data_IF_496159789268
#
_entry.id   IF_496159789268
#
_cell.length_a   1.000
_cell.length_b   1.000
_cell.length_c   1.000
_cell.angle_alpha   90.00
_cell.angle_beta   90.00
_cell.angle_gamma   90.00
#
_symmetry.space_group_name_H-M   'P 1'
#
loop_
_entity.id
_entity.type
_entity.pdbx_description
1 polymer ?
#
# COMPACT_ATOMS: atom_id res chain seq x y z
N UNK A 1 6.83 -5.23 19.91
CA UNK A 1 7.18 -4.96 18.41
C UNK A 1 6.84 -3.23 17.90
N UNK A 2 7.88 -2.84 17.00
CA UNK A 2 7.50 -1.46 16.49
C UNK A 2 7.01 -1.98 14.91
N UNK A 3 6.25 -1.35 14.48
CA UNK A 3 5.87 -1.55 13.38
C UNK A 3 7.31 -1.72 12.21
N UNK A 4 8.12 -1.09 12.47
CA UNK A 4 9.64 -0.94 11.48
C UNK A 4 10.30 -2.19 11.48
N UNK A 5 10.15 -2.95 12.46
CA UNK A 5 10.84 -4.33 12.41
C UNK A 5 9.98 -5.13 12.01
N UNK A 6 8.40 -5.22 12.01
CA UNK A 6 7.55 -5.80 11.11
C UNK A 6 7.18 -5.80 9.67
N UNK A 7 8.00 -4.02 9.30
CA UNK A 7 7.94 -4.12 8.01
C UNK A 7 9.03 -4.61 7.08
N UNK A 8 10.60 -4.62 8.36
CA UNK A 8 11.53 -5.13 7.68
C UNK A 8 11.73 -6.60 7.26
N UNK A 9 11.30 -7.21 8.38
CA UNK A 9 10.51 -8.75 8.36
C UNK A 9 9.78 -9.49 7.00
N UNK A 10 8.43 -8.41 7.01
CA UNK A 10 8.06 -8.46 5.31
C UNK A 10 8.99 -8.28 4.21
N UNK A 11 9.95 -7.00 4.41
CA UNK A 11 10.54 -6.92 3.09
C UNK A 11 11.75 -8.19 2.67
N UNK A 12 12.00 -8.91 4.25
CA UNK A 12 13.18 -10.12 3.89
C UNK A 12 12.30 -11.37 3.60
N UNK A 13 11.50 -11.27 4.13
CA UNK A 13 10.41 -12.63 3.49
C UNK A 13 10.16 -12.46 2.22
N UNK A 14 10.03 -11.18 1.60
CA UNK A 14 9.47 -11.27 -0.30
C UNK A 14 10.63 -10.57 -1.23
N UNK A 15 12.29 -11.13 -0.51
CA UNK A 15 13.59 -10.67 -0.24
C UNK A 15 13.60 -8.66 -1.35
N UNK A 16 12.36 -8.54 -1.14
CA UNK A 16 12.66 -7.27 -1.52
C UNK A 16 13.55 -6.23 -0.74
N UNK A 17 13.87 -4.58 -1.42
CA UNK A 17 14.57 -3.72 -0.62
C UNK A 17 13.72 -2.88 -0.24
N UNK A 18 14.21 -2.73 1.80
CA UNK A 18 13.36 -2.13 2.41
C UNK A 18 13.02 -0.47 2.04
N UNK A 19 12.29 -0.28 1.99
CA UNK A 19 11.78 1.20 1.35
C UNK A 19 10.52 2.10 1.96
N UNK A 20 10.75 2.41 3.30
CA UNK A 20 10.02 2.75 3.82
C UNK A 20 9.66 4.12 3.89
N UNK A 21 7.92 3.87 4.23
CA UNK A 21 7.13 4.88 4.23
C UNK A 21 7.02 5.92 5.11
N UNK A 22 7.35 7.18 4.84
CA UNK A 22 7.61 8.85 6.13
C UNK A 22 5.56 8.36 6.56
N UNK A 23 5.31 8.42 7.88
CA UNK A 23 4.19 8.99 8.64
C UNK A 23 3.73 9.89 8.01
N UNK A 24 4.60 11.12 7.20
CA UNK A 24 3.84 12.65 6.64
C UNK A 24 3.67 12.42 5.50
N UNK A 25 4.23 11.14 4.52
CA UNK A 25 3.99 11.01 3.19
C UNK A 25 2.30 10.74 2.86
N UNK A 26 1.66 10.96 2.13
CA UNK A 26 0.33 10.70 1.59
C UNK A 26 -0.13 9.44 0.91
N UNK A 27 -0.88 9.01 1.06
CA UNK A 27 -1.52 7.36 0.74
C UNK A 27 -2.79 7.79 0.02
N UNK A 28 -2.76 7.23 -1.28
CA UNK A 28 -4.27 7.07 -2.33
C UNK A 28 -5.04 5.99 -1.45
N UNK A 29 -6.26 6.71 -1.22
CA UNK A 29 -7.14 5.37 -0.92
C UNK A 29 -8.72 5.28 -1.49
N UNK A 30 -9.04 4.08 -1.18
CA UNK A 30 -10.72 4.43 -1.78
C UNK A 30 -11.48 4.73 -0.48
N UNK A 31 -12.44 4.61 -0.41
CA UNK A 31 -13.52 4.72 1.14
C UNK A 31 -13.27 3.61 1.73
N UNK A 32 -13.86 2.38 0.92
CA UNK A 32 -14.09 1.10 1.59
C UNK A 32 -12.50 0.62 2.71
N UNK A 33 -11.79 1.06 2.30
CA UNK A 33 -10.10 0.77 3.25
C UNK A 33 -10.17 1.27 4.38
N UNK A 34 -11.33 2.30 4.74
CA UNK A 34 -11.45 2.69 6.29
C UNK A 34 -13.28 1.92 6.86
N UNK A 35 -13.61 1.57 5.58
CA UNK A 35 -15.01 0.59 6.25
C UNK A 35 -14.46 -0.66 6.44
N UNK A 36 -13.47 -1.20 6.03
CA UNK A 36 -13.04 -2.62 6.12
C UNK A 36 -13.22 -3.22 5.35
N UNK A 37 -13.75 -2.60 4.43
CA UNK A 37 -14.30 -3.63 3.17
C UNK A 37 -12.77 -4.87 2.07
N UNK A 38 -12.95 -5.48 2.05
CA UNK A 38 -11.99 -6.59 1.77
C UNK A 38 -12.90 -7.37 0.23
N UNK A 39 -11.97 -7.75 -0.50
CA UNK A 39 -10.22 -7.80 -0.65
C UNK A 39 -9.71 -5.99 -0.78
N UNK A 40 -8.71 -6.39 -0.20
CA UNK A 40 -7.70 -4.57 -0.33
C UNK A 40 -6.64 -4.72 -1.57
N UNK A 41 -6.72 -4.26 -2.46
CA UNK A 41 -5.79 -4.25 -3.43
C UNK A 41 -4.47 -3.15 -3.28
N UNK A 42 -3.06 -2.99 -3.25
CA UNK A 42 -2.39 -2.47 -3.04
C UNK A 42 -1.45 -2.24 -4.34
N UNK A 43 -1.48 -1.14 -4.66
CA UNK A 43 -0.12 -1.23 -5.41
C UNK A 43 0.46 0.29 -5.38
N UNK A 44 1.94 -0.49 -5.55
CA UNK A 44 2.99 0.99 -5.04
C UNK A 44 3.69 1.62 -6.33
N UNK A 45 3.38 2.68 -7.17
CA UNK A 45 3.93 3.46 -7.91
C UNK A 45 4.93 3.90 -7.76
N UNK A 46 5.99 4.43 -9.07
CA UNK A 46 6.97 5.68 -8.86
C UNK A 46 6.35 6.94 -8.55
N UNK A 47 6.79 7.69 -7.32
CA UNK A 47 5.83 8.82 -7.18
C UNK A 47 7.09 9.72 -6.04
N UNK A 48 6.55 11.21 -6.08
CA UNK A 48 7.63 12.34 -5.71
C UNK A 48 7.44 11.83 -4.34
N UNK A 49 8.55 12.77 -3.46
CA UNK A 49 8.81 12.76 -2.32
C UNK A 49 7.83 12.67 -1.36
N UNK A 50 6.66 13.68 -1.71
CA UNK A 50 5.67 13.94 -0.75
C UNK A 50 4.59 12.76 -0.80
N UNK A 51 4.69 12.07 -1.81
CA UNK A 51 3.75 10.62 -2.30
C UNK A 51 4.16 9.51 -1.70
N UNK A 52 3.69 8.71 -0.68
CA UNK A 52 4.44 7.44 -0.44
C UNK A 52 4.46 6.23 -2.29
N UNK A 53 3.38 7.00 -3.04
CA UNK A 53 3.26 6.09 -4.20
C UNK A 53 2.29 4.86 -3.74
N UNK A 54 1.95 4.50 -2.51
CA UNK A 54 0.57 3.51 -2.63
C UNK A 54 -0.69 3.93 -2.98
N UNK A 55 -1.47 3.17 -3.45
CA UNK A 55 -2.65 3.51 -3.93
C UNK A 55 -3.23 1.82 -3.00
N UNK A 56 -4.42 2.49 -2.31
CA UNK A 56 -4.74 1.44 -1.75
C UNK A 56 -6.66 1.46 -2.23
N UNK A 57 -7.18 0.50 -2.98
CA UNK A 57 -8.44 0.33 -3.33
C UNK A 57 -8.92 -0.90 -2.73
N UNK A 58 -10.52 -1.23 -2.84
CA UNK A 58 -11.29 -2.04 -2.84
C UNK A 58 -11.97 -2.35 -3.96
N UNK A 59 -12.71 -3.64 -4.01
CA UNK A 59 -13.52 -4.27 -4.92
C UNK A 59 -14.37 -3.15 -5.27
N UNK A 60 -14.97 -2.08 -4.65
CA UNK A 60 -16.27 -1.33 -4.03
C UNK A 60 -15.72 0.16 -5.05
N UNK A 61 -14.22 0.11 -5.99
CA UNK A 61 -13.88 0.88 -6.63
C UNK A 61 -14.11 1.30 -8.12
N UNK A 62 -15.15 1.65 -7.86
CA UNK A 62 -15.96 1.29 -9.34
C UNK A 62 -14.51 2.31 -10.54
N UNK A 63 -13.67 2.34 -10.49
CA UNK A 63 -12.53 2.52 -11.57
C UNK A 63 -12.57 4.43 -11.48
N UNK A 64 -13.32 5.03 -10.53
CA UNK A 64 -13.40 6.24 -10.66
C UNK A 64 -12.61 7.13 -9.90
N UNK A 65 -11.92 7.37 -9.72
CA UNK A 65 -10.76 8.57 -9.28
C UNK A 65 -10.99 9.91 -8.41
N UNK A 66 -12.32 10.04 -8.72
CA UNK A 66 -12.91 11.38 -8.09
C UNK A 66 -13.46 10.24 -6.61
N UNK A 67 -13.33 9.54 -6.27
CA UNK A 67 -14.00 9.02 -4.63
C UNK A 67 -12.93 8.67 -4.31
N UNK A 68 -11.16 8.25 -4.98
CA UNK A 68 -10.50 8.30 -3.96
C UNK A 68 -9.92 9.59 -3.09
N UNK A 69 -9.09 9.58 -2.33
CA UNK A 69 -8.82 10.61 -1.19
C UNK A 69 -7.21 10.42 -0.77
N UNK A 70 -6.82 11.08 -0.51
CA UNK A 70 -4.87 10.98 -0.13
C UNK A 70 -5.06 11.02 1.49
N UNK A 71 -4.52 10.38 2.43
CA UNK A 71 -4.18 10.48 3.72
C UNK A 71 -3.08 10.30 4.00
N UNK A 72 -2.42 10.88 5.11
CA UNK A 72 -1.14 10.42 5.53
C UNK A 72 -1.08 9.19 5.98
N UNK A 73 0.33 8.60 6.01
CA UNK A 73 0.47 7.25 5.94
C UNK A 73 0.23 7.12 7.63
N UNK A 74 0.61 8.01 8.90
CA UNK A 74 0.25 7.85 9.67
C UNK A 74 -1.48 7.21 10.15
N UNK A 75 -2.21 7.75 9.65
CA UNK A 75 -3.71 7.08 9.82
C UNK A 75 -3.53 5.61 9.38
N UNK A 76 -3.34 5.34 8.33
CA UNK A 76 -3.17 3.72 7.84
C UNK A 76 -2.60 3.06 9.03
N UNK A 77 -1.10 3.72 9.75
CA UNK A 77 -0.48 2.74 10.78
C UNK A 77 -1.91 2.72 12.33
N UNK A 78 -2.77 3.83 12.75
CA UNK A 78 -3.49 3.49 13.14
C UNK A 78 -4.69 2.80 13.19
N UNK A 79 -5.47 2.73 11.71
CA UNK A 79 -6.65 2.30 11.47
C UNK A 79 -6.69 0.63 10.88
N UNK A 80 -5.22 0.88 9.93
CA UNK A 80 -5.40 -0.77 9.07
C UNK A 80 -3.98 -1.23 9.26
N UNK A 81 -3.30 -1.48 10.16
CA UNK A 81 -2.03 -2.04 10.45
C UNK A 81 -1.69 -2.77 10.29
N UNK A 82 -2.44 -3.65 9.81
CA UNK A 82 -2.17 -4.95 9.19
C UNK A 82 -1.86 -4.56 7.33
N UNK A 83 -2.31 -3.23 6.59
CA UNK A 83 -2.14 -3.05 5.72
C UNK A 83 -0.35 -2.37 5.67
N UNK A 84 -0.26 -1.61 6.75
CA UNK A 84 0.65 -0.96 6.77
C UNK A 84 2.31 -1.94 6.94
N UNK A 85 2.06 -3.00 7.33
CA UNK A 85 3.88 -3.95 7.34
C UNK A 85 3.78 -3.95 5.72
N UNK A 86 3.04 -4.05 4.78
CA UNK A 86 2.96 -4.38 3.29
C UNK A 86 3.82 -3.25 2.73
N UNK A 87 3.81 -1.68 3.56
CA UNK A 87 3.95 -0.36 2.93
C UNK A 87 5.64 -0.23 2.47
N UNK A 88 6.48 -0.53 3.53
CA UNK A 88 7.83 -0.98 3.23
C UNK A 88 8.07 -1.60 1.94
N UNK A 89 7.70 -2.20 1.21
CA UNK A 89 8.37 -2.52 -0.40
C UNK A 89 7.72 -1.85 -1.19
N UNK A 90 8.97 -2.11 -1.95
CA UNK A 90 9.36 -0.78 -2.88
C UNK A 90 8.45 -0.71 -4.11
N UNK A 91 8.97 0.48 -4.82
CA UNK A 91 7.89 0.75 -5.81
C UNK A 91 8.04 -0.38 -7.09
N UNK A 92 7.04 -0.09 -8.17
CA UNK A 92 6.57 -1.86 -8.09
C UNK A 92 5.71 -3.44 -7.89
N UNK A 93 5.52 -2.86 -6.52
CA UNK A 93 5.09 -4.08 -5.50
C UNK A 93 3.18 -3.72 -5.44
N UNK A 94 2.98 -5.28 -5.69
CA UNK A 94 1.21 -5.33 -5.22
C UNK A 94 0.92 -5.89 -4.38
N UNK A 95 -0.10 -5.99 -4.08
CA UNK A 95 -0.58 -6.37 -3.08
C UNK A 95 -2.00 -7.08 -3.09
N UNK A 96 -2.57 -8.15 -2.77
CA UNK A 96 -4.04 -8.14 -2.23
C UNK A 96 -4.31 -8.89 -0.97
N UNK A 97 -5.16 -8.91 -0.65
CA UNK A 97 -5.45 -9.07 1.21
C UNK A 97 -7.25 -9.05 1.84
N UNK A 98 -7.04 -10.22 2.37
CA UNK A 98 -8.57 -10.15 2.89
C UNK A 98 -9.14 -10.50 1.74
N UNK A 99 -8.92 -11.39 0.89
CA UNK A 99 -9.63 -12.26 0.09
C UNK A 99 -9.57 -13.72 -0.16
N UNK A 100 -10.12 -14.64 -1.09
CA UNK A 100 -9.94 -16.19 -1.12
C UNK A 100 -9.00 -16.62 -0.87
N UNK A 101 -7.70 -15.72 -1.40
CA UNK A 101 -6.59 -15.89 -1.72
C UNK A 101 -5.39 -14.38 -1.25
N UNK A 102 -4.56 -14.77 -0.77
CA UNK A 102 -3.42 -13.25 -0.53
C UNK A 102 -2.40 -13.67 -1.26
N UNK A 103 -2.35 -12.57 -1.85
CA UNK A 103 -1.04 -12.17 -2.68
C UNK A 103 -0.07 -11.17 -2.60
N UNK A 104 1.31 -11.39 -2.43
CA UNK A 104 2.16 -10.26 -2.62
C UNK A 104 2.82 -10.51 -3.69
N UNK A 105 3.34 -9.63 -4.69
CA UNK A 105 4.02 -9.81 -5.95
C UNK A 105 4.25 -8.89 -6.55
N UNK A 106 5.60 -8.65 -6.99
CA UNK A 106 6.19 -7.45 -7.62
C UNK A 106 6.13 -7.43 -9.12
N UNK A 107 5.60 -6.58 -9.84
CA UNK A 107 5.25 -6.34 -11.31
C UNK A 107 6.18 -4.96 -12.21
N UNK A 108 6.61 -5.68 -12.73
CA UNK A 108 7.69 -4.71 -13.50
C UNK A 108 7.30 -3.38 -14.32
N UNK A 109 6.16 -3.58 -14.57
CA UNK A 109 4.87 -3.02 -15.62
C UNK A 109 4.64 -1.29 -14.47
N UNK A 110 4.14 -1.69 -13.41
CA UNK A 110 4.17 -0.88 -12.33
C UNK A 110 5.40 0.01 -12.14
N UNK A 111 6.22 -0.70 -12.22
CA UNK A 111 7.67 -0.24 -11.30
C UNK A 111 8.56 0.88 -12.53
N UNK A 112 7.83 0.80 -13.75
CA UNK A 112 8.55 1.28 -14.90
C UNK A 112 7.79 2.32 -15.33
N UNK A 113 6.43 2.52 -14.66
CA UNK A 113 5.34 3.43 -14.61
C UNK A 113 5.66 5.01 -14.50
N UNK A 114 6.23 5.73 -15.14
CA UNK A 114 6.09 7.22 -14.79
C UNK A 114 5.25 7.72 -14.79
N UNK A 115 4.76 7.91 -13.43
CA UNK A 115 3.16 9.14 -13.07
C UNK A 115 3.63 10.34 -12.96
#
# INVERSE_FOLDING_TARGET
>A
MSIESVQKECCEHYQAIYAPVEPTQLVTISKGIYEGSTPVEGVRYPSPNHMSGWWLTTDEYDGNTSSLVTVHFEHIIERRPELAIYMALPFGYRFNLGGESEHVWFDQAVADESI
#
